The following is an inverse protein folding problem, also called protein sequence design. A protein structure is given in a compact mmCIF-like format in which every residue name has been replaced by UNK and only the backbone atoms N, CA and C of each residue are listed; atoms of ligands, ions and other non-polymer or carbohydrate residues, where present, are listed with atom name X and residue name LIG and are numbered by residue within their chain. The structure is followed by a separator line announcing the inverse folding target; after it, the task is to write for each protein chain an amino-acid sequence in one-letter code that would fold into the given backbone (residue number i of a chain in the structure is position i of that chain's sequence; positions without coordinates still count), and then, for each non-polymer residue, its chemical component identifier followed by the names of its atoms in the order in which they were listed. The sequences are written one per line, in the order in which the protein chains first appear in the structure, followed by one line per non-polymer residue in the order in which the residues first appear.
data_IF_318735709007
#
_entry.id   IF_318735709007
#
_cell.length_a   1.000
_cell.length_b   1.000
_cell.length_c   1.000
_cell.angle_alpha   90.00
_cell.angle_beta   90.00
_cell.angle_gamma   90.00
#
_symmetry.space_group_name_H-M   'P 1'
#
loop_
_entity.id
_entity.type
_entity.pdbx_description
1 polymer ?
#
# COMPACT_ATOMS: atom_id res chain seq x y z
N UNK A 1 0.79 13.33 3.74
CA UNK A 1 0.38 13.05 2.72
C UNK A 1 0.98 11.34 2.73
N UNK A 2 1.70 11.26 3.57
CA UNK A 2 1.98 9.66 3.49
C UNK A 2 0.57 9.24 4.12
N UNK A 3 0.13 9.36 4.84
CA UNK A 3 -1.02 8.67 5.59
C UNK A 3 -1.69 8.44 4.35
N UNK A 4 -2.07 9.60 3.56
CA UNK A 4 -3.36 9.68 2.29
C UNK A 4 -2.82 8.77 1.34
N UNK A 5 -1.63 8.48 1.28
CA UNK A 5 -1.28 7.44 -0.27
C UNK A 5 -1.09 6.08 0.60
N UNK A 6 -1.40 5.94 1.91
CA UNK A 6 -1.51 4.43 2.61
C UNK A 6 -2.44 4.21 2.30
N UNK A 7 -3.51 5.48 2.82
CA UNK A 7 -5.08 4.99 2.98
C UNK A 7 -5.86 4.96 0.99
N UNK A 8 -4.83 5.07 0.20
CA UNK A 8 -5.47 5.42 -1.04
C UNK A 8 -5.01 4.10 -1.54
N UNK A 9 -3.79 4.14 -1.36
CA UNK A 9 -3.67 2.12 -1.56
C UNK A 9 -4.50 1.30 -1.25
N UNK A 10 -4.74 1.07 -0.21
CA UNK A 10 -5.86 0.09 0.40
C UNK A 10 -7.10 0.52 0.14
N UNK A 11 -7.80 1.42 0.14
CA UNK A 11 -8.81 2.04 -0.90
C UNK A 11 -8.63 1.38 -2.13
N UNK A 12 -7.67 1.46 -2.82
CA UNK A 12 -7.32 0.75 -4.55
C UNK A 12 -7.47 -1.01 -4.18
N UNK A 13 -6.71 -1.33 -3.39
CA UNK A 13 -6.49 -2.61 -2.96
C UNK A 13 -8.10 -3.35 -2.52
N UNK A 14 -8.68 -2.76 -2.01
CA UNK A 14 -10.67 -2.99 -1.21
C UNK A 14 -11.28 -2.99 -2.75
N UNK A 15 -11.12 -2.06 -3.63
CA UNK A 15 -11.78 -1.73 -5.00
C UNK A 15 -11.04 -3.40 -5.86
N UNK A 16 -10.43 -3.26 -5.71
CA UNK A 16 -9.93 -4.76 -5.96
C UNK A 16 -10.47 -6.42 -5.52
N UNK A 17 -11.15 -5.82 -4.75
CA UNK A 17 -11.23 -7.32 -3.79
C UNK A 17 -10.17 -7.85 -3.13
N UNK A 18 -8.90 -6.91 -2.63
CA UNK A 18 -7.76 -7.83 -2.47
C UNK A 18 -7.22 -7.04 -1.15
N UNK A 19 -7.59 -8.10 0.24
CA UNK A 19 -7.45 -7.65 1.35
C UNK A 19 -5.55 -7.72 1.83
N UNK A 20 -4.81 -7.04 2.21
CA UNK A 20 -3.40 -7.01 2.29
C UNK A 20 -2.89 -8.08 3.54
N UNK A 21 -3.69 -7.75 5.19
CA UNK A 21 -3.56 -8.48 5.97
C UNK A 21 -1.82 -8.98 6.57
N UNK A 22 -0.95 -7.88 6.24
CA UNK A 22 0.33 -7.79 6.88
C UNK A 22 0.12 -5.88 6.85
N UNK A 23 -0.53 -5.22 7.09
CA UNK A 23 -0.40 -3.48 7.42
C UNK A 23 0.51 -3.52 8.38
N UNK A 24 1.93 -2.88 8.01
CA UNK A 24 2.89 -2.38 9.14
C UNK A 24 3.74 -1.67 8.56
N UNK A 25 4.31 -0.95 9.54
CA UNK A 25 5.78 0.44 9.14
C UNK A 25 6.86 -0.53 8.22
N UNK A 26 6.92 -2.12 8.49
CA UNK A 26 8.16 -2.74 7.88
C UNK A 26 7.81 -3.03 6.37
N UNK A 27 6.21 -2.85 6.12
CA UNK A 27 5.64 -3.34 4.75
C UNK A 27 5.13 -1.62 3.94
N UNK A 28 5.75 -0.61 4.46
CA UNK A 28 5.54 0.42 3.77
C UNK A 28 6.93 1.14 3.52
N UNK A 29 7.39 1.23 2.20
CA UNK A 29 8.65 1.75 1.54
C UNK A 29 8.58 3.19 1.02
N UNK A 30 9.58 4.30 1.37
CA UNK A 30 9.76 4.91 0.54
C UNK A 30 10.42 4.55 -0.64
N UNK A 31 9.87 5.23 -1.92
CA UNK A 31 10.28 4.96 -3.28
C UNK A 31 11.56 6.12 -3.70
N UNK A 32 10.76 7.16 -3.34
CA UNK A 32 11.47 8.78 -3.83
C UNK A 32 10.85 9.70 -2.75
N UNK A 33 11.66 10.50 -2.54
CA UNK A 33 11.19 11.99 -1.58
C UNK A 33 12.27 12.93 -2.13
N UNK A 34 11.41 14.13 -1.81
CA UNK A 34 11.94 15.17 -1.83
C UNK A 34 12.10 16.58 -0.68
N UNK A 35 12.75 16.90 -0.19
CA UNK A 35 12.61 17.61 1.21
C UNK A 35 12.88 18.79 1.10
N UNK A 36 12.14 19.75 1.71
CA UNK A 36 11.57 21.07 1.54
C UNK A 36 12.77 21.87 2.20
N UNK A 37 13.32 21.67 3.00
CA UNK A 37 14.28 22.14 3.34
C UNK A 37 15.43 22.60 1.95
N UNK A 38 15.34 22.47 0.90
CA UNK A 38 16.26 22.39 0.23
C UNK A 38 15.50 23.00 -1.19
N UNK A 39 14.16 22.90 -1.28
CA UNK A 39 12.82 23.16 -2.46
C UNK A 39 11.52 23.50 -1.85
N UNK A 40 10.92 24.77 -2.55
CA UNK A 40 9.14 24.91 -1.71
C UNK A 40 8.41 23.63 -1.85
N UNK A 41 8.64 22.63 -2.54
CA UNK A 41 7.86 21.85 -3.05
C UNK A 41 8.06 20.10 -2.87
N UNK A 42 8.59 19.97 -1.63
CA UNK A 42 9.25 18.69 -1.21
C UNK A 42 8.14 17.39 -1.26
N UNK A 43 8.00 16.35 -1.47
CA UNK A 43 7.31 15.24 -1.28
C UNK A 43 7.97 14.24 -1.02
N UNK A 44 6.93 13.17 -0.47
CA UNK A 44 7.59 11.59 -0.12
C UNK A 44 6.74 10.76 -1.60
N UNK A 45 6.68 9.49 -1.77
CA UNK A 45 5.62 8.43 -2.36
C UNK A 45 6.46 7.17 -1.90
N UNK A 46 5.34 6.86 -1.84
CA UNK A 46 5.42 5.04 -0.75
C UNK A 46 4.60 3.78 -2.00
N UNK A 47 5.42 2.88 -1.25
CA UNK A 47 4.54 1.51 -1.97
C UNK A 47 4.29 1.09 -0.60
N UNK A 48 3.21 0.11 -1.07
CA UNK A 48 2.58 -1.48 0.20
C UNK A 48 3.79 -2.43 -0.59
N UNK A 49 4.14 -3.41 0.38
CA UNK A 49 4.75 -4.34 -0.15
C UNK A 49 4.78 -5.35 0.60
N UNK A 50 4.84 -6.54 0.33
CA UNK A 50 4.79 -7.99 1.39
C UNK A 50 3.19 -8.74 1.54
N UNK A 51 2.70 -8.94 -0.29
CA UNK A 51 1.71 -9.64 -0.09
C UNK A 51 1.51 -10.94 -0.03
N UNK A 52 2.41 -11.40 0.77
CA UNK A 52 2.27 -13.03 0.63
C UNK A 52 1.07 -13.74 1.43
N UNK A 53 0.76 -13.05 2.69
CA UNK A 53 -0.18 -13.50 2.87
C UNK A 53 -1.85 -12.77 2.67
N UNK A 54 -1.90 -11.96 1.52
CA UNK A 54 -3.00 -10.88 1.09
C UNK A 54 -3.99 -12.09 0.94
N UNK A 55 -5.12 -12.04 0.67
CA UNK A 55 -6.34 -12.64 0.07
C UNK A 55 -6.99 -11.76 -1.19
N UNK A 56 -7.38 -12.72 -2.08
CA UNK A 56 -8.18 -12.31 -3.23
C UNK A 56 -9.99 -12.39 -3.03
N UNK A 57 -10.95 -12.02 -2.41
CA UNK A 57 -12.16 -12.47 -3.08
C UNK A 57 -12.63 -12.75 -4.65
N UNK A 58 -12.54 -14.35 -4.96
CA UNK A 58 -13.46 -14.67 -6.18
C UNK A 58 -14.89 -15.54 -5.64
N UNK A 59 -15.90 -15.00 -6.50
CA UNK A 59 -17.23 -15.59 -5.87
C UNK A 59 -17.53 -15.84 -5.01
N UNK A 60 -17.63 -14.86 -3.68
CA UNK A 60 -17.40 -14.61 -2.47
C UNK A 60 -16.33 -15.64 -1.66
N UNK A 61 -15.64 -16.37 -2.28
CA UNK A 61 -14.85 -17.11 -1.57
C UNK A 61 -12.95 -16.40 -1.55
N UNK A 62 -12.86 -16.05 -0.29
CA UNK A 62 -11.35 -15.49 -0.05
C UNK A 62 -10.31 -16.89 -0.39
N UNK A 63 -9.34 -16.61 -1.30
CA UNK A 63 -8.08 -17.22 -1.99
C UNK A 63 -6.63 -16.22 -1.61
N UNK A 64 -6.12 -17.41 -1.11
CA UNK A 64 -4.36 -16.38 -1.31
C UNK A 64 -3.93 -15.92 -2.55
N UNK A 65 -3.45 -15.21 -1.97
CA UNK A 65 -2.25 -14.37 -3.61
C UNK A 65 -1.54 -15.12 -4.55
N UNK A 66 -1.09 -16.32 -3.73
CA UNK A 66 0.21 -17.03 -4.10
C UNK A 66 0.16 -18.22 -4.62
N UNK A 67 -1.17 -18.63 -4.57
CA UNK A 67 -1.49 -19.97 -5.09
C UNK A 67 -1.07 -20.03 -7.15
#
# INVERSE_FOLDING_TARGET
DVMIQIANAMFYLHDMNVVHCNLKPQNIIIVNFKIEKIEKNGYIHIKLIDFRISKVEVNGDERPTNQ
#
